data_IF_492834756020
#
_entry.id   IF_492834756020
#
_cell.length_a   1.000
_cell.length_b   1.000
_cell.length_c   1.000
_cell.angle_alpha   90.00
_cell.angle_beta   90.00
_cell.angle_gamma   90.00
#
_symmetry.space_group_name_H-M   'P 1'
#
loop_
_entity.id
_entity.type
_entity.pdbx_description
1 polymer ?
#
# COMPACT_ATOMS: atom_id res chain seq x y z
N UNK A 1 -22.04 -29.02 6.91
CA UNK A 1 -21.46 -27.44 7.18
C UNK A 1 -20.31 -27.20 7.33
N UNK A 2 -19.32 -27.17 7.15
CA UNK A 2 -17.50 -26.62 7.79
C UNK A 2 -17.67 -24.85 8.76
N UNK A 3 -17.66 -24.72 9.27
CA UNK A 3 -17.27 -23.62 9.76
C UNK A 3 -15.98 -23.13 9.10
N UNK A 4 -15.92 -22.62 8.02
CA UNK A 4 -14.68 -21.82 7.22
C UNK A 4 -14.21 -20.53 8.25
N UNK A 5 -12.90 -20.95 8.72
CA UNK A 5 -12.34 -20.20 9.79
C UNK A 5 -12.18 -18.38 8.93
N UNK A 6 -12.50 -17.43 9.61
CA UNK A 6 -12.81 -16.05 9.16
C UNK A 6 -11.63 -15.78 8.06
N UNK A 7 -10.02 -16.33 8.07
CA UNK A 7 -9.07 -15.96 7.50
C UNK A 7 -9.28 -16.64 6.11
N UNK A 8 -9.90 -17.88 6.23
CA UNK A 8 -10.04 -18.59 4.98
C UNK A 8 -10.84 -17.85 4.47
N UNK A 9 -12.21 -17.26 4.48
CA UNK A 9 -12.98 -16.98 3.85
C UNK A 9 -12.17 -15.58 3.14
N UNK A 10 -11.61 -14.62 3.66
CA UNK A 10 -10.78 -13.83 3.03
C UNK A 10 -9.75 -14.17 1.60
N UNK A 11 -9.06 -15.42 2.05
CA UNK A 11 -8.16 -15.87 1.08
C UNK A 11 -9.26 -16.26 -0.12
N UNK A 12 -10.14 -17.20 -0.17
CA UNK A 12 -10.86 -17.23 -1.22
C UNK A 12 -11.59 -16.58 -2.07
N UNK A 13 -11.94 -14.98 -0.87
CA UNK A 13 -12.68 -13.81 -1.60
C UNK A 13 -11.13 -13.47 -3.06
N UNK A 14 -10.50 -13.09 -2.07
CA UNK A 14 -9.34 -12.33 -3.05
C UNK A 14 -9.14 -13.51 -3.75
N UNK A 15 -8.98 -14.66 -3.96
CA UNK A 15 -8.11 -15.75 -5.01
C UNK A 15 -9.16 -15.62 -6.24
N UNK A 16 -11.10 -15.22 -5.92
CA UNK A 16 -11.73 -15.59 -6.64
C UNK A 16 -11.71 -13.79 -7.37
N UNK A 17 -11.58 -12.98 -6.84
CA UNK A 17 -11.19 -11.56 -7.03
C UNK A 17 -9.79 -11.30 -8.21
N UNK A 18 -9.12 -11.89 -7.69
CA UNK A 18 -8.10 -12.25 -8.63
C UNK A 18 -7.75 -12.71 -9.75
N UNK A 19 -8.64 -14.03 -9.69
CA UNK A 19 -9.36 -14.99 -10.78
C UNK A 19 -9.92 -14.27 -12.15
N UNK A 20 -11.20 -13.62 -11.28
CA UNK A 20 -11.90 -12.70 -12.20
C UNK A 20 -11.29 -11.65 -12.95
N UNK A 21 -10.03 -10.80 -12.29
CA UNK A 21 -9.42 -9.54 -12.84
C UNK A 21 -8.67 -10.03 -14.06
N UNK A 22 -7.96 -11.41 -13.57
CA UNK A 22 -7.02 -12.38 -14.42
C UNK A 22 -8.03 -12.29 -15.78
N UNK A 23 -9.13 -13.05 -15.63
CA UNK A 23 -9.33 -14.01 -16.76
C UNK A 23 -9.73 -12.98 -18.18
N UNK A 24 -10.52 -11.83 -16.94
CA UNK A 24 -10.57 -10.35 -18.20
C UNK A 24 -9.67 -9.97 -18.46
N UNK A 25 -8.94 -9.43 -18.45
CA UNK A 25 -7.35 -8.86 -18.50
C UNK A 25 -7.28 -9.19 -19.92
N UNK A 26 -7.05 -11.30 -20.08
CA UNK A 26 -6.26 -11.93 -21.42
C UNK A 26 -7.81 -11.41 -22.33
N UNK A 27 -9.04 -11.68 -21.76
CA UNK A 27 -9.77 -11.51 -22.95
C UNK A 27 -10.27 -9.98 -24.17
N UNK A 28 -9.90 -9.30 -23.14
CA UNK A 28 -10.61 -7.82 -24.02
C UNK A 28 -9.60 -7.05 -23.00
N UNK A 29 -9.22 -5.76 -23.97
CA UNK A 29 -8.64 -4.33 -23.97
C UNK A 29 -9.62 -3.43 -23.07
N UNK A 30 -10.40 -4.44 -22.15
CA UNK A 30 -11.77 -3.28 -21.48
C UNK A 30 -10.93 -3.48 -19.63
N UNK A 31 -11.37 -2.74 -19.33
CA UNK A 31 -11.28 -1.88 -17.82
C UNK A 31 -11.97 -2.79 -16.95
N UNK A 32 -12.28 -3.60 -16.03
CA UNK A 32 -12.91 -4.60 -15.45
C UNK A 32 -12.78 -4.32 -14.25
N UNK A 33 -13.84 -3.72 -13.61
CA UNK A 33 -14.28 -3.66 -12.30
C UNK A 33 -15.05 -4.92 -11.75
N UNK A 34 -14.49 -5.05 -10.55
CA UNK A 34 -14.90 -5.61 -9.86
C UNK A 34 -15.18 -5.49 -8.10
N UNK A 35 -17.28 -5.32 -7.88
CA UNK A 35 -17.09 -5.24 -6.49
C UNK A 35 -17.65 -5.88 -6.04
N UNK A 36 -17.74 -6.04 -4.66
CA UNK A 36 -18.55 -6.79 -3.74
C UNK A 36 -19.07 -5.99 -2.59
N UNK A 37 -20.60 -6.79 -2.22
CA UNK A 37 -20.63 -6.14 -0.91
C UNK A 37 -20.40 -6.66 0.47
N UNK A 38 -20.81 -6.36 1.37
CA UNK A 38 -20.71 -6.89 2.63
C UNK A 38 -21.14 -8.60 2.78
N UNK A 39 -19.81 -9.64 3.29
CA UNK A 39 -20.32 -11.02 3.17
C UNK A 39 -21.30 -10.95 4.27
N UNK A 40 -22.31 -11.69 3.96
CA UNK A 40 -23.65 -12.01 4.84
C UNK A 40 -24.10 -13.18 5.46
N UNK A 41 -24.49 -13.53 6.18
CA UNK A 41 -24.58 -15.48 6.74
C UNK A 41 -26.15 -15.23 6.80
N UNK A 42 -26.94 -14.36 6.37
CA UNK A 42 -28.21 -14.82 6.47
C UNK A 42 -28.61 -14.27 4.39
N UNK A 43 -29.48 -15.59 4.10
CA UNK A 43 -30.47 -15.36 2.80
C UNK A 43 -31.16 -13.99 2.29
N UNK A 44 -31.32 -13.10 3.30
CA UNK A 44 -31.86 -12.25 3.47
C UNK A 44 -31.85 -10.95 3.18
N UNK A 45 -30.53 -11.31 3.65
CA UNK A 45 -29.51 -10.34 3.40
C UNK A 45 -28.75 -10.06 2.41
N UNK A 46 -28.48 -11.19 2.03
CA UNK A 46 -27.84 -11.18 0.06
C UNK A 46 -28.36 -9.98 -0.61
N UNK A 47 -29.76 -9.14 -1.02
CA UNK A 47 -30.53 -8.31 -1.78
C UNK A 47 -29.61 -6.98 -1.04
N UNK A 48 -29.32 -6.79 0.06
CA UNK A 48 -28.40 -5.82 0.90
C UNK A 48 -27.08 -5.36 0.61
N UNK A 49 -26.12 -7.02 0.34
CA UNK A 49 -24.57 -7.20 0.15
C UNK A 49 -24.70 -6.87 -1.59
N UNK A 50 -25.79 -7.42 -2.01
CA UNK A 50 -25.99 -7.09 -3.82
C UNK A 50 -26.12 -5.55 -4.01
N UNK A 51 -26.83 -4.86 -3.45
CA UNK A 51 -26.98 -3.18 -3.77
C UNK A 51 -25.88 -2.72 -3.42
N UNK A 52 -25.07 -2.87 -1.91
CA UNK A 52 -24.02 -2.18 -1.87
C UNK A 52 -23.01 -2.62 -2.76
N UNK A 53 -23.07 -4.02 -3.36
CA UNK A 53 -22.08 -3.95 -4.48
C UNK A 53 -22.14 -3.15 -6.11
N UNK A 54 -23.14 -2.90 -6.23
CA UNK A 54 -23.74 -2.45 -7.03
C UNK A 54 -23.55 -1.23 -6.95
N UNK A 55 -23.67 -0.36 -5.83
CA UNK A 55 -24.26 1.13 -5.57
C UNK A 55 -22.41 1.58 -5.79
N UNK A 56 -21.36 0.35 -5.02
CA UNK A 56 -19.56 0.72 -5.34
C UNK A 56 -19.13 0.64 -6.82
N UNK A 57 -20.29 -0.14 -7.67
CA UNK A 57 -19.45 -0.40 -8.43
C UNK A 57 -20.21 1.04 -10.10
N UNK A 58 -21.27 1.43 -9.36
CA UNK A 58 -21.87 2.83 -9.92
C UNK A 58 -20.59 4.12 -9.78
N UNK A 59 -20.61 3.93 -7.96
CA UNK A 59 -19.72 5.01 -7.62
C UNK A 59 -18.36 5.52 -8.34
N UNK A 60 -18.02 3.82 -8.71
CA UNK A 60 -16.63 3.69 -9.23
C UNK A 60 -16.39 3.79 -10.72
N UNK A 61 -17.56 3.67 -11.83
CA UNK A 61 -17.74 4.63 -12.74
C UNK A 61 -17.49 5.83 -13.02
N UNK A 62 -18.23 6.46 -12.07
CA UNK A 62 -18.14 7.96 -12.07
C UNK A 62 -16.56 8.48 -11.87
N UNK A 63 -15.69 7.73 -10.90
CA UNK A 63 -14.65 8.41 -10.80
C UNK A 63 -13.57 8.05 -11.10
N UNK A 64 -13.47 6.71 -11.32
CA UNK A 64 -12.62 6.10 -12.19
C UNK A 64 -12.24 6.36 -13.47
N UNK A 65 -11.85 7.53 -14.03
CA UNK A 65 -11.28 7.67 -15.05
C UNK A 65 -9.89 7.38 -15.46
N UNK A 66 -9.45 6.47 -14.60
CA UNK A 66 -7.92 6.09 -14.49
C UNK A 66 -7.99 4.86 -14.89
N UNK A 67 -6.73 3.76 -15.25
CA UNK A 67 -6.58 2.81 -15.67
C UNK A 67 -7.01 1.64 -15.14
N UNK A 68 -6.51 1.97 -13.37
CA UNK A 68 -6.22 1.23 -12.31
C UNK A 68 -7.18 0.82 -11.63
N UNK A 69 -7.98 -0.50 -11.30
CA UNK A 69 -8.61 -0.33 -10.30
C UNK A 69 -8.26 -1.11 -9.08
N UNK A 70 -8.56 -0.15 -7.91
CA UNK A 70 -8.30 -0.38 -6.63
C UNK A 70 -9.63 -0.94 -5.95
N UNK A 71 -9.43 -2.09 -5.26
CA UNK A 71 -9.97 -3.08 -4.66
C UNK A 71 -9.55 -2.89 -2.77
N UNK A 72 -10.56 -2.30 -1.96
CA UNK A 72 -10.07 -2.47 -0.86
C UNK A 72 -11.35 -3.25 0.11
N UNK A 73 -10.90 -3.53 1.26
CA UNK A 73 -11.61 -4.21 2.26
C UNK A 73 -10.95 -3.79 4.16
N UNK A 74 -12.37 -3.93 4.64
CA UNK A 74 -12.02 -3.64 6.37
C UNK A 74 -12.34 -4.98 7.26
N UNK A 75 -12.42 -5.01 8.26
CA UNK A 75 -12.39 -6.28 9.15
C UNK A 75 -13.87 -6.94 9.00
N UNK A 76 -13.65 -8.24 8.52
CA UNK A 76 -15.14 -9.15 8.52
C UNK A 76 -16.27 -8.72 9.67
N UNK A 77 -17.02 -8.38 9.69
CA UNK A 77 -18.20 -7.98 10.95
C UNK A 77 -19.33 -8.79 11.22
N UNK A 78 -19.76 -9.47 11.99
CA UNK A 78 -21.18 -10.32 12.38
C UNK A 78 -22.17 -9.53 12.58
N UNK A 79 -21.91 -8.17 12.86
CA UNK A 79 -22.65 -7.23 13.62
C UNK A 79 -23.08 -6.02 12.77
N UNK A 80 -23.94 -5.86 12.66
CA UNK A 80 -24.95 -4.61 11.89
C UNK A 80 -23.75 -3.48 12.30
N UNK A 81 -23.80 -3.16 13.40
CA UNK A 81 -23.26 -1.94 13.73
C UNK A 81 -21.82 -1.69 13.88
N UNK A 82 -21.22 -2.96 13.59
CA UNK A 82 -19.72 -2.46 13.13
C UNK A 82 -19.52 -2.28 11.51
N UNK A 83 -20.32 -2.64 10.94
CA UNK A 83 -20.44 -2.36 9.18
C UNK A 83 -20.22 -1.09 9.03
N UNK A 84 -19.77 0.39 9.94
CA UNK A 84 -19.54 1.30 10.21
C UNK A 84 -18.13 1.76 10.14
N UNK A 85 -17.25 0.63 11.14
CA UNK A 85 -15.82 0.56 11.45
C UNK A 85 -15.43 0.11 10.13
N UNK A 86 -15.71 -1.54 9.73
CA UNK A 86 -15.46 -1.82 8.55
C UNK A 86 -15.29 -0.84 7.25
N UNK A 87 -16.56 -0.54 6.92
CA UNK A 87 -16.35 0.66 6.17
C UNK A 87 -14.68 1.51 6.32
N UNK A 88 -14.78 2.29 7.25
CA UNK A 88 -13.67 2.89 7.38
C UNK A 88 -12.31 2.66 7.44
N UNK A 89 -12.18 1.31 7.92
CA UNK A 89 -11.24 0.17 7.32
C UNK A 89 -10.83 0.13 6.20
N UNK A 90 -11.91 -0.12 5.21
CA UNK A 90 -11.42 -0.49 3.71
C UNK A 90 -11.40 1.09 2.82
N UNK A 91 -11.52 2.25 3.84
CA UNK A 91 -11.31 3.24 3.25
C UNK A 91 -9.74 3.50 3.21
N UNK A 92 -9.70 3.64 4.66
CA UNK A 92 -8.14 3.56 4.90
C UNK A 92 -7.57 2.49 4.15
N UNK A 93 -7.93 1.39 4.10
CA UNK A 93 -6.80 0.74 3.34
C UNK A 93 -6.98 0.84 1.80
N UNK A 94 -7.83 1.90 1.25
CA UNK A 94 -7.64 2.12 0.02
C UNK A 94 -6.58 3.33 -0.01
N UNK A 95 -7.08 4.29 0.87
CA UNK A 95 -5.92 5.58 0.65
C UNK A 95 -4.37 4.78 0.70
N UNK A 96 -3.97 4.33 2.25
CA UNK A 96 -3.03 3.45 2.47
C UNK A 96 -2.07 2.62 1.28
N UNK A 97 -3.02 1.82 0.66
CA UNK A 97 -2.58 1.07 -0.76
C UNK A 97 -2.32 2.11 -1.76
N UNK A 98 -2.95 3.05 -1.90
CA UNK A 98 -2.62 4.32 -3.12
C UNK A 98 -1.10 4.76 -2.71
N UNK A 99 -0.91 5.11 -1.60
CA UNK A 99 0.36 5.46 -0.90
C UNK A 99 1.53 4.55 -1.09
N UNK A 100 1.65 3.40 -0.17
CA UNK A 100 2.62 2.34 -0.06
C UNK A 100 2.44 0.92 -1.06
N UNK A 101 1.61 0.85 -1.73
CA UNK A 101 1.35 -0.67 -2.20
C UNK A 101 1.15 -0.44 -3.97
N UNK A 102 1.34 0.81 -4.79
CA UNK A 102 1.26 0.88 -5.79
C UNK A 102 1.01 -0.12 -7.06
N UNK A 103 1.36 -1.18 -6.50
CA UNK A 103 1.86 -2.27 -7.63
C UNK A 103 0.48 -3.47 -7.06
N UNK A 104 -0.33 -3.00 -6.25
CA UNK A 104 -1.10 -4.17 -5.42
C UNK A 104 -2.49 -3.33 -5.85
N UNK A 105 -3.68 -4.00 -6.39
CA UNK A 105 -5.01 -3.85 -6.80
C UNK A 105 -5.45 -3.82 -5.93
N UNK A 106 -5.27 -5.14 -4.67
CA UNK A 106 -6.26 -5.45 -3.81
C UNK A 106 -5.34 -5.37 -2.37
N UNK A 107 -6.09 -4.64 -1.85
CA UNK A 107 -5.35 -4.33 -0.24
C UNK A 107 -6.70 -4.50 0.96
N UNK A 108 -6.12 -5.36 1.48
CA UNK A 108 -6.69 -5.32 3.17
C UNK A 108 -6.29 -4.70 3.86
N UNK A 109 -7.08 -4.26 4.38
CA UNK A 109 -7.53 -3.48 5.77
C UNK A 109 -5.91 -4.32 7.28
N UNK A 110 -6.08 -5.39 6.96
CA UNK A 110 -4.88 -6.17 7.98
C UNK A 110 -3.58 -6.00 7.78
N UNK A 111 -3.26 -6.26 6.22
CA UNK A 111 -2.29 -6.25 5.57
C UNK A 111 -1.41 -4.54 5.96
N UNK A 112 -1.86 -3.74 6.16
CA UNK A 112 -1.47 -2.28 5.73
C UNK A 112 -0.02 -1.99 7.05
N UNK A 113 0.10 -3.05 7.59
CA UNK A 113 1.12 -2.66 8.57
C UNK A 113 1.55 -1.26 8.58
N UNK A 114 2.67 -0.83 9.28
CA UNK A 114 3.18 0.33 9.80
C UNK A 114 2.67 1.68 9.01
N UNK A 115 2.20 1.26 7.58
CA UNK A 115 1.42 2.16 6.81
C UNK A 115 -0.16 2.73 7.19
N UNK A 116 -0.23 1.49 8.29
CA UNK A 116 -1.70 2.38 8.87
C UNK A 116 -1.31 3.07 10.03
N UNK A 117 -0.57 3.08 10.88
CA UNK A 117 0.50 4.24 11.86
C UNK A 117 0.67 5.74 11.25
N UNK A 118 1.26 5.60 10.10
CA UNK A 118 2.14 6.56 9.25
C UNK A 118 0.63 7.45 8.76
N UNK A 119 -0.16 7.30 8.29
CA UNK A 119 -1.63 7.53 7.76
C UNK A 119 -2.24 8.19 8.99
N UNK A 120 -2.49 7.93 9.97
CA UNK A 120 -2.23 8.91 11.08
C UNK A 120 -2.34 9.72 11.50
N UNK A 121 -0.78 9.93 11.36
CA UNK A 121 0.16 11.18 11.68
C UNK A 121 -0.12 12.78 11.38
N UNK A 122 -0.34 13.07 12.21
CA UNK A 122 -0.75 14.80 11.81
C UNK A 122 0.45 15.42 11.25
N UNK A 123 0.18 16.04 9.77
CA UNK A 123 1.25 16.45 9.30
C UNK A 123 2.11 17.56 9.61
N UNK A 124 1.44 18.39 10.91
CA UNK A 124 2.84 19.06 11.29
C UNK A 124 3.95 18.39 12.21
N UNK A 125 3.37 16.40 12.46
CA UNK A 125 4.67 16.09 13.34
C UNK A 125 5.52 15.67 11.90
N UNK A 126 4.41 15.05 10.92
CA UNK A 126 5.56 14.45 9.84
C UNK A 126 6.74 15.44 9.48
N UNK A 127 6.29 17.16 8.93
CA UNK A 127 7.23 18.21 8.77
C UNK A 127 8.17 18.01 9.89
N UNK A 128 8.22 18.01 11.06
CA UNK A 128 9.06 18.30 12.11
C UNK A 128 9.72 17.14 12.00
N UNK A 129 9.52 15.63 12.03
CA UNK A 129 10.04 14.30 12.11
C UNK A 129 11.34 14.20 10.92
N UNK A 130 10.80 14.92 9.67
CA UNK A 130 11.43 15.02 8.25
C UNK A 130 13.07 16.13 8.35
N UNK A 131 12.38 16.95 9.26
CA UNK A 131 13.35 18.53 9.24
C UNK A 131 14.74 17.61 10.12
N UNK A 132 14.26 16.62 11.28
CA UNK A 132 14.98 16.60 12.35
C UNK A 132 16.01 15.28 11.63
N UNK A 133 15.46 14.87 10.66
CA UNK A 133 16.29 13.82 9.89
C UNK A 133 17.13 14.08 8.58
N UNK A 134 16.43 14.83 8.18
CA UNK A 134 17.28 15.38 6.51
C UNK A 134 17.64 16.61 6.67
N UNK A 135 17.67 17.82 8.19
CA UNK A 135 17.74 18.80 8.22
C UNK A 135 17.08 19.42 7.13
N UNK A 136 17.87 20.45 6.02
CA UNK A 136 16.81 21.60 5.17
C UNK A 136 16.94 20.74 3.69
N UNK A 137 17.41 18.98 3.82
CA UNK A 137 16.92 18.19 2.62
C UNK A 137 16.24 17.68 2.66
N UNK A 138 15.50 16.81 1.53
CA UNK A 138 14.19 16.12 1.33
C UNK A 138 14.85 14.79 0.39
N UNK A 139 14.08 13.97 0.64
CA UNK A 139 14.09 12.21 0.25
C UNK A 139 13.84 12.73 -1.21
N UNK A 140 13.24 14.14 -1.74
CA UNK A 140 12.43 14.26 -3.04
C UNK A 140 13.83 14.87 -3.67
N UNK A 141 15.07 15.34 -2.78
CA UNK A 141 15.97 15.49 -3.31
C UNK A 141 17.15 14.65 -4.52
N UNK A 142 16.78 13.21 -3.84
CA UNK A 142 17.49 12.25 -4.13
C UNK A 142 16.87 12.06 -5.98
N UNK A 143 18.10 11.81 -6.50
CA UNK A 143 18.02 11.76 -8.15
C UNK A 143 17.81 9.79 -8.31
N UNK A 144 17.40 9.78 -9.28
CA UNK A 144 16.19 8.41 -9.91
C UNK A 144 17.38 7.54 -9.65
N UNK A 145 18.27 7.13 -9.70
CA UNK A 145 19.63 6.57 -9.35
C UNK A 145 19.57 5.90 -8.22
N UNK A 146 19.68 7.20 -6.93
CA UNK A 146 19.70 6.87 -5.72
C UNK A 146 18.84 6.48 -4.81
N UNK A 147 17.83 6.94 -5.71
CA UNK A 147 16.01 6.30 -5.30
C UNK A 147 15.59 4.62 -5.50
N UNK A 148 15.95 4.24 -6.92
CA UNK A 148 16.02 3.22 -7.66
C UNK A 148 17.50 1.86 -6.55
N UNK A 149 18.69 2.51 -6.50
CA UNK A 149 19.15 2.12 -5.31
C UNK A 149 19.10 1.59 -3.58
N UNK A 150 17.96 2.73 -3.18
CA UNK A 150 17.45 2.64 -1.89
C UNK A 150 15.95 1.55 -1.88
N UNK A 151 15.61 1.84 -2.87
CA UNK A 151 14.70 0.45 -3.05
C UNK A 151 14.92 -0.77 -3.42
N UNK A 152 15.70 -1.19 -3.94
CA UNK A 152 16.15 -2.08 -4.76
C UNK A 152 17.28 -3.01 -2.99
N UNK A 153 18.21 -1.88 -2.46
CA UNK A 153 18.57 -2.37 -1.11
C UNK A 153 17.44 -2.78 -0.01
N UNK A 154 16.41 -1.79 0.08
CA UNK A 154 15.11 -2.29 0.75
C UNK A 154 14.58 -3.63 0.81
N UNK A 155 14.48 -3.93 -0.60
CA UNK A 155 13.54 -5.19 -1.15
C UNK A 155 14.41 -6.42 -1.21
N UNK A 156 15.96 -6.07 -0.99
CA UNK A 156 16.43 -7.03 -0.72
C UNK A 156 17.24 -7.64 0.66
N UNK A 157 16.65 -7.05 1.17
CA UNK A 157 16.45 -7.17 3.34
C UNK A 157 18.15 -6.75 3.40
N UNK A 158 18.42 -5.21 3.14
CA UNK A 158 19.67 -5.01 3.47
C UNK A 158 20.75 -5.58 2.73
N UNK A 159 20.54 -6.50 1.79
CA UNK A 159 22.02 -7.60 1.16
C UNK A 159 22.60 -7.08 0.06
N UNK A 160 23.76 -6.16 0.71
CA UNK A 160 24.70 -5.83 -0.20
C UNK A 160 24.89 -6.54 -1.91
N UNK A 161 25.07 -7.80 -1.45
CA UNK A 161 25.86 -8.80 -3.02
C UNK A 161 24.44 -8.60 -3.37
N UNK A 162 23.39 -9.01 -3.12
CA UNK A 162 22.42 -9.79 -3.77
C UNK A 162 21.87 -8.17 -4.22
N UNK A 163 21.86 -6.76 -3.64
CA UNK A 163 21.31 -5.55 -4.53
C UNK A 163 22.34 -5.73 -5.26
N UNK A 164 23.67 -5.19 -5.62
CA UNK A 164 24.51 -5.44 -6.57
C UNK A 164 24.10 -5.99 -7.94
N UNK A 165 23.99 -7.18 -7.49
CA UNK A 165 23.81 -8.27 -8.74
C UNK A 165 22.42 -7.81 -9.73
N UNK A 166 21.19 -7.64 -8.46
CA UNK A 166 19.79 -6.96 -8.94
C UNK A 166 20.03 -5.65 -9.99
N UNK A 167 21.07 -4.78 -9.36
CA UNK A 167 21.38 -3.92 -9.84
C UNK A 167 22.32 -3.59 -11.11
N UNK A 168 22.76 -4.63 -11.36
CA UNK A 168 23.84 -4.62 -12.55
C UNK A 168 25.13 -4.17 -12.50
N UNK A 169 25.63 -3.67 -11.36
CA UNK A 169 26.49 -3.24 -11.04
C UNK A 169 27.93 -3.88 -9.92
N UNK A 170 29.03 -3.53 -10.03
CA UNK A 170 29.91 -4.33 -9.02
C UNK A 170 29.41 -4.07 -7.28
N UNK A 171 29.99 -4.97 -6.65
CA UNK A 171 29.24 -5.00 -4.99
C UNK A 171 30.60 -3.27 -4.47
N UNK A 172 31.26 -2.55 -5.16
CA UNK A 172 32.39 -1.54 -4.74
C UNK A 172 31.27 -0.37 -5.10
N UNK A 173 31.20 -0.50 -6.13
CA UNK A 173 29.98 0.22 -6.99
C UNK A 173 28.94 1.15 -5.61
N UNK A 174 28.29 -0.41 -5.67
CA UNK A 174 26.75 -0.40 -4.71
C UNK A 174 27.35 0.71 -3.08
N UNK A 175 28.52 -0.37 -2.66
CA UNK A 175 28.91 0.50 -1.39
C UNK A 175 29.13 2.08 -1.18
N UNK A 176 29.65 2.33 -2.31
CA UNK A 176 29.91 3.84 -2.46
C UNK A 176 28.65 4.24 -2.55
N UNK A 177 27.73 4.17 -3.06
CA UNK A 177 26.45 4.71 -3.00
C UNK A 177 25.77 4.66 -1.91
N UNK A 178 26.00 4.34 -0.90
CA UNK A 178 25.59 4.09 0.08
C UNK A 178 26.19 4.66 0.97
N UNK A 179 27.73 4.91 0.86
CA UNK A 179 28.98 5.83 1.61
C UNK A 179 28.06 6.93 1.67
N UNK A 180 27.80 7.37 0.28
CA UNK A 180 27.35 8.75 -0.61
C UNK A 180 26.31 9.13 0.15
N UNK A 181 25.16 8.20 0.69
CA UNK A 181 23.97 8.56 1.00
C UNK A 181 23.82 8.80 2.73
N UNK A 182 25.01 7.94 3.01
CA UNK A 182 25.09 8.45 4.63
C UNK A 182 25.68 9.47 4.84
N UNK A 183 26.70 10.00 4.07
CA UNK A 183 27.21 11.26 4.01
C UNK A 183 26.39 12.50 3.89
N UNK A 184 25.20 12.12 3.22
CA UNK A 184 24.59 13.63 2.68
C UNK A 184 23.13 13.52 3.57
N UNK A 185 22.64 12.11 4.48
CA UNK A 185 21.79 12.22 5.35
C UNK A 185 22.28 11.67 6.84
N UNK A 186 23.40 11.78 7.08
CA UNK A 186 24.08 10.81 8.60
C UNK A 186 23.43 9.62 8.71
N UNK A 187 22.46 8.76 8.14
CA UNK A 187 22.39 7.51 8.21
C UNK A 187 22.74 6.49 7.36
N UNK A 188 23.58 5.56 7.85
CA UNK A 188 24.19 4.03 7.62
C UNK A 188 23.06 3.51 7.33
N UNK A 189 22.02 3.25 6.58
CA UNK A 189 21.12 2.11 5.59
C UNK A 189 21.62 0.67 5.68
N UNK A 190 22.77 0.53 6.02
CA UNK A 190 23.56 -0.93 6.58
C UNK A 190 23.17 -1.40 7.91
N UNK A 191 23.29 -0.43 8.64
CA UNK A 191 22.94 -0.74 9.59
C UNK A 191 21.42 -0.44 10.13
N UNK A 192 21.04 -1.42 10.90
CA UNK A 192 18.98 -1.97 11.00
C UNK A 192 18.40 -0.65 11.73
N UNK A 193 18.75 0.13 12.90
CA UNK A 193 17.95 1.22 13.26
C UNK A 193 18.03 2.41 12.24
N UNK A 194 19.50 2.49 11.88
CA UNK A 194 18.98 3.71 10.91
C UNK A 194 18.66 3.38 9.48
N UNK A 195 18.44 1.92 8.78
CA UNK A 195 17.78 1.47 7.72
C UNK A 195 16.32 1.64 8.01
N UNK A 196 15.65 1.35 9.35
CA UNK A 196 14.37 1.64 9.67
C UNK A 196 13.95 3.16 9.95
N UNK A 197 14.87 3.66 10.34
CA UNK A 197 14.44 5.29 10.72
C UNK A 197 14.34 5.96 9.14
N UNK A 198 14.85 5.23 8.11
CA UNK A 198 15.09 5.81 6.63
C UNK A 198 13.61 5.39 6.05
N UNK A 199 13.75 4.30 6.47
CA UNK A 199 12.45 3.62 5.66
C UNK A 199 10.73 4.06 6.12
N UNK A 200 10.83 4.20 7.58
CA UNK A 200 9.97 5.29 8.03
C UNK A 200 10.00 6.80 7.33
N UNK A 201 11.20 7.29 6.87
CA UNK A 201 11.04 8.70 6.61
C UNK A 201 10.51 8.95 5.49
N UNK A 202 10.79 7.67 4.55
CA UNK A 202 10.83 7.87 3.05
C UNK A 202 9.39 7.55 2.97
N UNK A 203 7.99 6.83 3.40
CA UNK A 203 7.13 6.61 3.68
C UNK A 203 6.22 7.71 4.77
N UNK A 204 6.57 8.79 5.56
CA UNK A 204 6.50 9.87 5.82
C UNK A 204 6.32 10.75 4.60
N UNK A 205 7.66 10.97 3.66
CA UNK A 205 7.30 12.22 2.57
C UNK A 205 6.53 11.25 1.76
N UNK A 206 6.09 9.85 1.43
CA UNK A 206 5.25 9.34 0.43
C UNK A 206 3.93 10.19 1.00
N UNK A 207 3.68 9.58 2.41
CA UNK A 207 1.99 10.35 3.10
C UNK A 207 1.87 11.74 2.46
N UNK A 208 2.87 12.51 2.90
CA UNK A 208 2.97 14.04 2.80
C UNK A 208 2.46 14.47 1.28
N UNK A 209 3.29 14.08 0.37
CA UNK A 209 2.68 14.26 -0.91
C UNK A 209 1.70 13.28 -1.29
N UNK A 210 1.14 12.56 -0.74
CA UNK A 210 -0.94 12.18 -0.92
C UNK A 210 -1.44 13.14 -0.32
N UNK A 211 -0.82 13.71 0.57
CA UNK A 211 -2.37 14.60 1.43
C UNK A 211 -2.31 16.25 0.93
N UNK A 212 -0.88 16.35 0.41
CA UNK A 212 -0.90 17.41 -0.64
C UNK A 212 -1.65 17.31 -2.12
N UNK A 213 -1.75 16.57 -2.77
CA UNK A 213 -2.64 15.95 -3.93
C UNK A 213 -4.03 16.22 -3.68
N UNK A 214 -4.30 16.19 -2.28
CA UNK A 214 -5.93 15.71 -1.90
C UNK A 214 -6.52 17.34 -1.63
N UNK A 215 -5.58 18.27 -1.35
CA UNK A 215 -6.11 20.22 -0.89
C UNK A 215 -6.27 20.53 -2.65
#
# INVERSE_FOLDING_TARGET
>A
MKEVGENEGYEELNKIAESMVNLFRADADSDVHVAYGTIVGEIKEVSRSYKEARMALDVGKIFFEEKDVYVAYGTVVNEIKEVSRSYKEARMALDVGKIFFEEKNIIAYSTLGIGRLIYQLPIPLCKMFIKEIFDNKSPDDFDEETLTTINKFFENNLNVSETARQLYIHRNTLVYRLEKLEKSTGLDIRAFDDALTFKIAMMVVSYMKYMEQQV
#
